data_IF_450069185015
#
_entry.id   IF_450069185015
#
_cell.length_a   1.000
_cell.length_b   1.000
_cell.length_c   1.000
_cell.angle_alpha   90.00
_cell.angle_beta   90.00
_cell.angle_gamma   90.00
#
_symmetry.space_group_name_H-M   'P 1'
#
loop_
_entity.id
_entity.type
_entity.pdbx_description
1 polymer ?
#
# COMPACT_ATOMS: atom_id res chain seq x y z
N UNK A 1 -6.53 29.84 3.43
CA UNK A 1 -6.99 31.59 3.22
C UNK A 1 -6.31 32.76 2.52
N UNK A 2 -6.59 33.34 1.86
CA UNK A 2 -5.97 34.40 1.00
C UNK A 2 -6.24 35.67 2.26
N UNK A 3 -5.54 36.47 2.43
CA UNK A 3 -5.61 37.88 3.37
C UNK A 3 -6.77 38.63 2.74
N UNK A 4 -7.30 38.77 1.83
CA UNK A 4 -8.87 39.25 1.05
C UNK A 4 -9.78 38.59 1.99
N UNK A 5 -10.08 36.62 2.05
CA UNK A 5 -11.07 36.05 2.52
C UNK A 5 -10.83 36.24 4.44
N UNK A 6 -9.99 36.51 4.76
CA UNK A 6 -9.45 36.74 6.23
C UNK A 6 -10.19 38.38 6.73
N UNK A 7 -9.78 39.41 5.68
CA UNK A 7 -10.43 40.73 6.12
C UNK A 7 -12.23 40.90 6.08
N UNK A 8 -12.68 39.85 4.90
CA UNK A 8 -13.99 39.79 4.58
C UNK A 8 -15.18 39.33 5.79
N UNK A 9 -14.14 38.26 6.43
CA UNK A 9 -14.85 37.25 7.74
C UNK A 9 -14.51 38.88 8.86
N UNK A 10 -13.87 39.20 8.88
CA UNK A 10 -13.48 40.41 10.13
C UNK A 10 -14.63 41.39 9.79
N UNK A 11 -14.96 41.60 8.87
CA UNK A 11 -15.50 42.99 7.81
C UNK A 11 -17.27 42.52 8.09
N UNK A 12 -17.71 41.42 7.88
CA UNK A 12 -19.17 40.71 8.22
C UNK A 12 -19.15 41.14 9.91
N UNK A 13 -18.54 40.85 11.07
CA UNK A 13 -19.02 40.83 12.06
C UNK A 13 -19.32 42.19 12.89
N UNK A 14 -18.35 43.16 12.04
CA UNK A 14 -17.98 44.46 12.29
C UNK A 14 -18.78 45.47 12.05
N UNK A 15 -19.21 45.40 10.96
CA UNK A 15 -20.52 45.91 10.24
C UNK A 15 -21.67 45.75 10.74
N UNK A 16 -21.36 44.29 11.49
CA UNK A 16 -23.00 44.41 12.34
C UNK A 16 -22.76 44.42 14.12
N UNK A 17 -21.91 45.78 14.33
CA UNK A 17 -21.70 45.89 15.43
C UNK A 17 -20.68 44.76 16.75
N UNK A 18 -20.12 43.77 15.86
CA UNK A 18 -19.76 42.46 16.94
C UNK A 18 -18.36 42.53 16.90
N UNK A 19 -17.39 42.91 17.55
CA UNK A 19 -16.17 42.36 17.78
C UNK A 19 -15.81 40.35 18.11
N UNK A 20 -15.07 40.03 17.56
CA UNK A 20 -14.78 38.72 17.25
C UNK A 20 -13.68 38.38 18.26
N UNK A 21 -13.05 37.70 19.57
CA UNK A 21 -11.86 37.25 19.99
C UNK A 21 -10.96 36.22 19.30
N UNK A 22 -9.98 36.76 19.54
CA UNK A 22 -8.86 35.94 18.52
C UNK A 22 -8.74 34.79 18.39
N UNK A 23 -9.21 34.21 19.75
CA UNK A 23 -9.58 32.33 19.82
C UNK A 23 -10.51 31.77 19.17
N UNK A 24 -11.47 32.58 19.08
CA UNK A 24 -12.83 32.56 18.14
C UNK A 24 -12.79 32.67 17.24
N UNK A 25 -11.76 33.77 16.16
CA UNK A 25 -11.24 34.04 14.95
C UNK A 25 -10.23 33.23 14.79
N UNK A 26 -9.38 32.19 15.59
CA UNK A 26 -8.42 30.67 15.07
C UNK A 26 -9.02 29.99 14.62
N UNK A 27 -10.24 29.65 15.83
CA UNK A 27 -11.16 28.15 15.49
C UNK A 27 -12.35 28.86 13.82
N UNK A 28 -12.44 29.73 13.54
CA UNK A 28 -13.05 29.57 12.43
C UNK A 28 -12.36 29.96 11.33
N UNK A 29 -10.73 30.66 11.38
CA UNK A 29 -10.06 30.14 10.04
C UNK A 29 -9.70 28.91 10.09
N UNK A 30 -9.08 28.19 11.36
CA UNK A 30 -8.75 26.76 11.17
C UNK A 30 -9.69 25.99 10.45
N UNK A 31 -11.09 26.06 11.09
CA UNK A 31 -12.52 25.60 10.30
C UNK A 31 -12.41 25.62 8.88
N UNK A 32 -12.34 27.58 7.90
CA UNK A 32 -12.89 27.35 6.70
C UNK A 32 -11.38 27.09 5.85
N UNK A 33 -10.56 26.54 6.54
CA UNK A 33 -9.39 26.54 6.23
C UNK A 33 -9.67 24.66 5.69
N UNK A 34 -9.94 24.56 6.92
CA UNK A 34 -10.00 22.82 7.09
C UNK A 34 -10.99 22.12 6.08
N UNK A 35 -12.18 22.85 5.74
CA UNK A 35 -13.45 22.76 5.32
C UNK A 35 -13.70 23.77 4.14
N UNK A 36 -13.36 23.62 2.78
CA UNK A 36 -13.25 24.85 1.47
C UNK A 36 -14.74 24.71 0.88
N UNK A 37 -15.74 23.66 1.40
CA UNK A 37 -16.44 23.84 0.82
C UNK A 37 -17.86 24.11 1.56
N UNK A 38 -17.32 24.19 3.11
CA UNK A 38 -19.12 25.30 3.73
C UNK A 38 -18.58 26.47 2.78
N UNK A 39 -20.07 26.75 2.72
CA UNK A 39 -20.56 27.96 2.92
C UNK A 39 -20.49 29.08 4.24
N UNK A 40 -18.75 29.61 4.39
CA UNK A 40 -18.83 30.50 5.11
C UNK A 40 -19.55 31.74 5.85
N UNK A 41 -20.27 32.50 4.15
CA UNK A 41 -20.92 33.24 4.67
C UNK A 41 -22.40 33.02 5.42
N UNK A 42 -22.88 31.60 5.50
CA UNK A 42 -23.98 30.89 5.95
C UNK A 42 -23.83 31.05 7.37
N UNK A 43 -22.51 30.83 7.58
CA UNK A 43 -21.97 30.22 9.03
C UNK A 43 -21.83 31.71 10.08
N UNK A 44 -21.61 32.52 9.20
CA UNK A 44 -21.04 34.13 9.92
C UNK A 44 -22.91 34.78 10.60
N UNK A 45 -23.20 34.36 9.34
CA UNK A 45 -24.61 34.56 9.34
C UNK A 45 -25.63 34.43 10.30
N UNK A 46 -25.07 32.85 10.70
CA UNK A 46 -26.00 32.29 11.93
C UNK A 46 -25.62 32.68 12.84
N UNK A 47 -23.61 32.94 12.89
CA UNK A 47 -23.62 33.40 14.62
C UNK A 47 -24.25 34.76 14.95
N UNK A 48 -23.88 35.89 13.48
CA UNK A 48 -24.63 37.26 14.25
C UNK A 48 -25.84 36.81 14.58
N UNK A 49 -26.97 36.51 13.93
CA UNK A 49 -28.19 36.53 14.32
C UNK A 49 -28.40 35.76 15.29
N UNK A 50 -27.69 34.73 15.96
CA UNK A 50 -28.12 34.15 17.09
C UNK A 50 -27.66 35.21 18.14
N UNK A 51 -26.39 35.86 17.97
CA UNK A 51 -26.11 37.18 18.83
C UNK A 51 -26.96 38.33 19.15
N UNK A 52 -27.41 38.30 17.72
CA UNK A 52 -28.54 39.75 18.59
C UNK A 52 -29.85 39.43 18.48
N UNK A 53 -29.81 37.69 18.93
CA UNK A 53 -31.60 37.40 19.40
C UNK A 53 -31.04 37.07 21.06
N UNK A 54 -29.43 36.63 21.06
CA UNK A 54 -29.44 36.98 22.60
C UNK A 54 -29.15 38.20 23.26
N UNK A 55 -29.25 39.48 22.90
CA UNK A 55 -28.84 40.92 23.10
C UNK A 55 -29.51 41.82 23.77
N UNK A 56 -28.53 41.16 25.34
CA UNK A 56 -28.85 42.65 26.44
C UNK A 56 -27.31 42.83 26.62
N UNK A 57 -26.10 41.75 26.78
CA UNK A 57 -25.26 42.34 27.53
C UNK A 57 -23.36 42.22 26.49
N UNK A 58 -23.43 41.65 25.51
CA UNK A 58 -22.49 41.64 25.05
C UNK A 58 -22.12 41.47 23.16
N UNK A 59 -21.22 42.58 23.25
CA UNK A 59 -20.81 42.58 21.52
C UNK A 59 -19.69 41.76 21.21
N UNK A 60 -18.92 40.65 21.80
CA UNK A 60 -18.32 39.59 22.04
C UNK A 60 -18.68 38.55 20.97
N UNK A 61 -18.25 38.61 20.13
CA UNK A 61 -18.39 36.83 19.70
C UNK A 61 -17.15 35.86 20.18
N UNK A 62 -17.74 35.06 21.30
CA UNK A 62 -16.42 34.27 21.87
C UNK A 62 -17.08 33.17 21.11
N UNK A 63 -15.32 31.81 21.61
CA UNK A 63 -15.26 30.62 21.50
C UNK A 63 -16.37 29.77 21.02
N UNK A 64 -17.42 30.09 22.22
CA UNK A 64 -18.81 28.89 22.58
C UNK A 64 -19.10 29.19 21.58
N UNK A 65 -19.25 30.38 21.24
CA UNK A 65 -20.25 30.82 19.94
C UNK A 65 -20.70 30.51 19.01
N UNK A 66 -19.29 30.67 19.00
CA UNK A 66 -18.50 29.84 17.13
C UNK A 66 -18.86 27.83 17.19
N UNK A 67 -18.44 27.10 17.84
CA UNK A 67 -18.95 25.84 19.04
C UNK A 67 -20.05 25.63 18.34
N UNK A 68 -20.98 26.48 19.04
CA UNK A 68 -22.54 25.97 18.92
C UNK A 68 -23.53 26.35 17.73
N UNK A 69 -22.47 26.54 16.64
CA UNK A 69 -22.90 27.07 15.62
C UNK A 69 -22.33 26.38 14.38
N UNK A 70 -21.30 25.83 14.31
CA UNK A 70 -20.74 24.87 13.82
C UNK A 70 -21.58 23.58 14.07
N UNK A 71 -21.45 22.98 12.86
CA UNK A 71 -22.29 21.71 12.75
C UNK A 71 -21.32 20.84 13.41
N UNK A 72 -22.01 19.97 14.70
CA UNK A 72 -21.76 19.10 15.48
C UNK A 72 -21.23 17.88 14.43
N UNK A 73 -20.44 16.97 14.64
CA UNK A 73 -19.86 16.18 14.11
C UNK A 73 -21.09 15.22 13.67
N UNK A 74 -22.13 15.21 14.59
CA UNK A 74 -23.42 14.13 14.27
C UNK A 74 -24.09 14.50 13.39
N UNK A 75 -24.05 16.81 12.73
CA UNK A 75 -24.68 16.95 12.15
C UNK A 75 -24.66 16.81 10.67
N UNK A 76 -23.17 16.53 10.52
CA UNK A 76 -22.20 16.18 9.20
C UNK A 76 -22.63 14.65 8.68
N UNK A 77 -22.99 14.05 9.59
CA UNK A 77 -23.52 12.86 9.13
C UNK A 77 -24.41 12.70 8.50
N UNK A 78 -24.66 13.44 7.34
CA UNK A 78 -25.86 13.66 6.55
C UNK A 78 -25.54 11.97 6.16
N UNK A 79 -26.62 11.27 6.67
CA UNK A 79 -26.67 9.71 5.65
C UNK A 79 -26.11 9.62 4.10
N UNK A 80 -24.96 8.47 4.18
CA UNK A 80 -24.46 8.45 2.85
C UNK A 80 -25.00 7.12 3.22
N UNK A 81 -26.15 6.83 2.08
CA UNK A 81 -26.60 5.68 1.70
C UNK A 81 -25.35 5.11 0.77
N UNK A 82 -24.61 4.59 2.22
CA UNK A 82 -23.82 3.35 1.42
C UNK A 82 -24.10 1.74 0.67
N UNK A 83 -24.01 1.46 -0.61
CA UNK A 83 -24.47 0.54 -0.88
C UNK A 83 -24.33 -1.05 -0.51
N UNK A 84 -25.29 -1.45 0.47
CA UNK A 84 -25.14 -2.76 0.65
C UNK A 84 -24.70 -3.64 0.17
N UNK A 85 -23.39 -3.52 -0.20
CA UNK A 85 -22.58 -4.72 -1.18
C UNK A 85 -22.21 -5.48 0.01
N UNK A 86 -22.11 -7.09 -0.29
CA UNK A 86 -21.90 -7.92 1.50
C UNK A 86 -19.98 -7.81 0.88
N UNK A 87 -19.33 -7.84 1.86
CA UNK A 87 -18.08 -7.81 2.32
C UNK A 87 -18.03 -9.28 2.04
N UNK A 88 -17.03 -9.64 1.40
CA UNK A 88 -16.29 -11.25 1.03
C UNK A 88 -14.92 -10.97 1.23
N UNK A 89 -14.38 -10.99 2.32
CA UNK A 89 -12.90 -11.37 2.76
C UNK A 89 -12.89 -13.02 3.07
N UNK A 90 -12.30 -13.69 2.79
CA UNK A 90 -11.50 -14.81 2.89
C UNK A 90 -9.93 -14.92 3.78
N UNK A 91 -9.60 -15.56 4.64
CA UNK A 91 -8.11 -15.51 4.96
C UNK A 91 -7.84 -16.92 4.45
N UNK A 92 -6.93 -16.35 3.39
CA UNK A 92 -6.87 -18.00 2.37
C UNK A 92 -5.62 -18.82 3.72
N UNK A 93 -5.06 -17.88 4.21
CA UNK A 93 -4.48 -18.58 5.40
C UNK A 93 -3.84 -17.74 6.24
N UNK A 94 -3.27 -18.40 8.06
CA UNK A 94 -2.96 -17.54 8.75
C UNK A 94 -1.66 -18.04 9.22
N UNK A 95 -0.40 -18.02 9.07
CA UNK A 95 0.74 -18.39 9.43
C UNK A 95 0.85 -18.34 10.66
N UNK A 96 0.43 -18.04 11.55
CA UNK A 96 1.02 -17.20 13.07
C UNK A 96 0.69 -18.27 13.63
N UNK A 97 0.44 -19.38 13.45
CA UNK A 97 0.08 -20.74 13.90
C UNK A 97 1.34 -21.82 13.61
N UNK A 98 1.85 -21.48 12.41
CA UNK A 98 2.40 -22.19 11.53
C UNK A 98 3.80 -21.95 11.43
N UNK A 99 4.17 -21.12 12.21
CA UNK A 99 5.48 -20.43 11.59
C UNK A 99 6.36 -21.03 12.50
N UNK A 100 7.42 -22.18 12.43
CA UNK A 100 8.26 -22.91 12.48
C UNK A 100 9.75 -22.71 12.03
N UNK A 101 10.36 -22.01 13.58
CA UNK A 101 11.88 -21.73 13.70
C UNK A 101 12.21 -22.92 12.87
N UNK A 102 12.69 -22.31 11.17
CA UNK A 102 14.08 -23.80 11.11
C UNK A 102 15.13 -23.54 11.10
N UNK A 103 15.58 -24.60 12.11
CA UNK A 103 17.25 -24.14 12.67
C UNK A 103 18.27 -24.58 11.80
N UNK A 104 18.93 -24.21 11.59
CA UNK A 104 20.41 -24.57 11.16
C UNK A 104 20.64 -24.93 9.55
N UNK A 105 21.42 -25.96 8.64
CA UNK A 105 21.25 -26.07 7.59
C UNK A 105 20.53 -26.82 6.62
N UNK A 106 19.36 -27.52 7.56
CA UNK A 106 18.51 -28.20 6.98
C UNK A 106 16.87 -27.42 6.77
N UNK A 107 17.14 -26.52 7.49
CA UNK A 107 16.45 -25.31 7.42
C UNK A 107 16.41 -24.53 5.71
N UNK A 108 17.91 -24.45 6.06
CA UNK A 108 17.96 -23.79 4.61
C UNK A 108 17.56 -24.04 3.39
N UNK A 109 18.13 -25.96 3.33
CA UNK A 109 17.62 -26.97 2.42
C UNK A 109 16.34 -26.85 1.98
N UNK A 110 15.52 -27.29 3.08
CA UNK A 110 14.26 -27.29 2.95
C UNK A 110 13.55 -26.11 2.32
N UNK A 111 14.03 -24.56 2.61
CA UNK A 111 13.22 -24.03 2.06
C UNK A 111 13.57 -23.75 0.93
N UNK A 112 14.75 -24.06 0.23
CA UNK A 112 15.40 -23.71 -1.21
C UNK A 112 14.83 -24.57 -1.89
N UNK A 113 14.28 -26.20 -1.43
CA UNK A 113 14.05 -26.88 -2.42
C UNK A 113 12.40 -27.21 -1.85
N UNK A 114 11.61 -26.28 -1.19
CA UNK A 114 10.32 -25.68 -1.33
C UNK A 114 10.10 -24.65 -2.56
N UNK A 115 11.17 -23.52 -2.15
CA UNK A 115 10.74 -22.11 -3.56
C UNK A 115 11.02 -23.04 -4.73
N UNK A 116 11.74 -24.20 -5.08
CA UNK A 116 12.53 -24.42 -6.23
C UNK A 116 10.75 -25.32 -6.95
N UNK A 117 10.20 -26.41 -5.96
CA UNK A 117 9.03 -27.58 -6.13
C UNK A 117 7.41 -25.93 -6.42
N UNK A 118 7.61 -25.32 -5.76
CA UNK A 118 6.44 -24.16 -6.27
C UNK A 118 6.69 -23.16 -7.17
N UNK A 119 7.79 -22.55 -7.31
CA UNK A 119 8.26 -22.18 -8.82
C UNK A 119 8.08 -23.32 -9.60
N UNK A 120 8.75 -24.35 -10.00
CA UNK A 120 8.66 -25.77 -10.98
C UNK A 120 7.33 -26.12 -10.70
N UNK A 121 6.30 -25.99 -9.96
CA UNK A 121 4.79 -25.76 -10.50
C UNK A 121 3.95 -25.09 -11.10
N UNK A 122 4.63 -23.41 -10.96
CA UNK A 122 3.92 -22.72 -11.58
C UNK A 122 4.53 -22.45 -13.12
N UNK A 123 6.02 -23.02 -13.24
CA UNK A 123 6.47 -23.04 -14.27
C UNK A 123 5.78 -24.90 -15.49
N UNK A 124 5.33 -25.39 -14.40
CA UNK A 124 4.13 -26.76 -15.75
C UNK A 124 2.72 -26.26 -16.05
N UNK A 125 2.45 -25.21 -15.28
CA UNK A 125 1.08 -24.67 -15.06
C UNK A 125 0.76 -24.56 -16.78
N UNK A 126 1.47 -23.73 -17.47
CA UNK A 126 1.58 -23.22 -19.05
C UNK A 126 0.92 -24.42 -19.68
N UNK A 127 -0.50 -24.46 -20.18
CA UNK A 127 -0.71 -25.32 -21.48
C UNK A 127 -0.01 -26.12 -22.79
N UNK A 128 0.95 -25.16 -23.38
CA UNK A 128 2.17 -25.05 -24.32
C UNK A 128 3.59 -25.74 -23.15
N UNK A 129 3.60 -25.95 -22.18
CA UNK A 129 5.39 -26.61 -21.79
C UNK A 129 5.39 -27.49 -21.91
N UNK A 130 6.18 -27.43 -22.88
CA UNK A 130 7.01 -29.11 -22.72
C UNK A 130 7.56 -29.34 -21.49
N UNK A 131 7.71 -30.55 -21.23
CA UNK A 131 8.11 -30.93 -20.06
C UNK A 131 9.42 -30.96 -20.03
N UNK A 132 10.03 -30.55 -18.60
CA UNK A 132 11.54 -30.05 -18.40
C UNK A 132 12.12 -31.56 -17.94
N UNK A 133 13.40 -31.85 -18.82
CA UNK A 133 14.28 -32.53 -18.01
C UNK A 133 14.84 -32.40 -16.75
N UNK A 134 15.23 -33.22 -16.00
CA UNK A 134 16.10 -33.10 -14.87
C UNK A 134 17.44 -33.05 -15.29
N UNK A 135 18.58 -32.46 -14.74
CA UNK A 135 19.89 -31.57 -14.70
C UNK A 135 20.81 -33.55 -14.83
N UNK A 136 20.62 -33.96 -13.90
CA UNK A 136 21.58 -35.62 -13.96
C UNK A 136 20.74 -37.00 -15.12
N UNK A 137 19.41 -35.87 -16.08
CA UNK A 137 19.18 -37.08 -16.92
C UNK A 137 19.74 -35.77 -18.39
N UNK A 138 20.55 -35.37 -18.12
CA UNK A 138 21.13 -34.71 -19.21
C UNK A 138 22.27 -35.35 -19.98
N UNK A 139 22.56 -35.72 -21.09
CA UNK A 139 23.59 -36.28 -22.19
C UNK A 139 23.98 -35.28 -22.87
N UNK A 140 25.76 -35.20 -22.80
CA UNK A 140 26.05 -34.76 -24.01
C UNK A 140 26.01 -34.64 -25.02
N UNK A 141 24.73 -35.21 -25.65
CA UNK A 141 24.24 -35.10 -27.11
C UNK A 141 22.83 -34.74 -27.09
N UNK A 142 22.47 -34.49 -25.89
CA UNK A 142 20.99 -33.58 -25.86
C UNK A 142 20.85 -32.29 -26.24
N UNK A 143 20.16 -32.26 -27.03
CA UNK A 143 19.07 -30.95 -28.36
C UNK A 143 18.40 -30.70 -27.93
N UNK A 144 17.83 -29.45 -27.70
CA UNK A 144 16.37 -29.38 -27.60
C UNK A 144 15.69 -30.01 -26.10
N UNK A 145 16.28 -29.42 -25.20
CA UNK A 145 16.05 -30.10 -23.69
C UNK A 145 16.05 -28.65 -22.73
N UNK A 146 14.68 -28.70 -22.24
CA UNK A 146 14.47 -28.04 -21.50
C UNK A 146 14.65 -27.69 -19.67
N UNK A 147 15.29 -27.38 -19.12
CA UNK A 147 15.62 -27.78 -17.68
C UNK A 147 15.63 -26.15 -17.31
N UNK A 148 15.13 -26.90 -16.01
CA UNK A 148 14.49 -25.28 -15.15
C UNK A 148 15.05 -25.63 -13.70
N UNK A 149 15.59 -24.41 -13.13
CA UNK A 149 16.60 -24.57 -11.63
C UNK A 149 16.87 -23.26 -11.65
N UNK A 150 17.41 -23.43 -10.38
CA UNK A 150 17.51 -21.89 -9.18
C UNK A 150 18.95 -21.66 -9.48
N UNK A 151 19.25 -20.50 -10.03
CA UNK A 151 20.32 -19.59 -10.37
C UNK A 151 21.71 -19.84 -8.29
N UNK A 152 22.24 -20.89 -8.97
CA UNK A 152 23.24 -20.23 -8.06
C UNK A 152 24.36 -19.43 -8.17
N UNK A 153 24.88 -18.91 -9.28
CA UNK A 153 26.16 -18.03 -9.77
C UNK A 153 25.27 -17.36 -11.29
N UNK A 154 25.50 -16.24 -11.30
CA UNK A 154 25.77 -15.58 -12.63
C UNK A 154 26.96 -14.71 -13.12
N UNK A 155 27.31 -14.78 -14.14
CA UNK A 155 28.73 -14.35 -14.27
C UNK A 155 28.28 -13.50 -16.05
N UNK A 156 28.61 -12.53 -15.72
CA UNK A 156 28.42 -11.67 -17.15
C UNK A 156 30.29 -11.17 -18.16
N UNK A 157 30.14 -11.64 -19.46
CA UNK A 157 31.46 -12.13 -19.98
C UNK A 157 31.03 -11.15 -21.37
N UNK A 158 31.23 -10.34 -21.48
CA UNK A 158 31.28 -9.63 -22.87
C UNK A 158 29.64 -9.82 -23.38
N UNK A 159 29.59 -10.56 -24.54
CA UNK A 159 27.90 -10.41 -25.13
C UNK A 159 27.38 -11.61 -24.35
N UNK A 160 28.18 -12.78 -23.83
CA UNK A 160 27.22 -13.36 -23.13
C UNK A 160 26.81 -13.70 -21.27
N UNK A 161 26.22 -14.13 -20.98
CA UNK A 161 25.72 -14.88 -19.44
C UNK A 161 25.74 -16.01 -19.63
N UNK A 162 27.06 -16.26 -18.13
CA UNK A 162 27.11 -17.79 -17.51
C UNK A 162 26.18 -17.78 -16.15
N UNK A 163 25.20 -18.87 -16.24
CA UNK A 163 24.77 -19.53 -15.17
C UNK A 163 25.06 -20.36 -15.17
N UNK A 164 24.89 -20.75 -13.47
CA UNK A 164 24.98 -21.79 -12.42
C UNK A 164 24.15 -21.97 -11.80
N UNK A 165 22.97 -23.43 -12.97
CA UNK A 165 21.74 -23.68 -12.28
C UNK A 165 22.16 -24.75 -11.94
N UNK A 166 20.76 -24.81 -10.60
CA UNK A 166 20.91 -26.45 -9.71
C UNK A 166 19.24 -26.65 -9.64
N UNK A 167 19.49 -27.88 -9.71
CA UNK A 167 17.93 -28.54 -9.22
C UNK A 167 18.29 -29.60 -8.16
N UNK A 168 17.56 -30.26 -7.70
CA UNK A 168 17.72 -31.52 -6.91
C UNK A 168 17.88 -32.45 -7.17
N UNK A 169 18.76 -33.00 -8.56
CA UNK A 169 19.62 -33.74 -9.18
C UNK A 169 20.88 -33.45 -9.55
N UNK A 170 21.44 -31.99 -9.80
CA UNK A 170 22.69 -31.43 -9.68
C UNK A 170 22.80 -29.95 -10.55
N UNK A 171 23.89 -29.69 -10.80
CA UNK A 171 24.01 -28.64 -11.30
C UNK A 171 24.66 -28.43 -12.93
N UNK A 172 24.33 -27.74 -13.30
CA UNK A 172 24.73 -27.32 -15.36
C UNK A 172 25.00 -25.98 -15.24
N UNK A 173 26.45 -25.84 -15.81
CA UNK A 173 26.46 -24.84 -16.30
C UNK A 173 26.01 -24.12 -17.76
N UNK A 174 25.35 -23.46 -18.25
CA UNK A 174 24.35 -23.05 -19.14
C UNK A 174 25.25 -21.50 -19.71
N UNK A 175 25.32 -21.87 -20.73
CA UNK A 175 25.89 -20.23 -21.30
C UNK A 175 24.60 -19.48 -22.04
N UNK A 176 24.29 -18.52 -21.93
CA UNK A 176 23.40 -17.90 -22.89
C UNK A 176 24.17 -16.72 -23.77
N UNK A 177 23.61 -16.35 -25.17
CA UNK A 177 24.14 -15.41 -25.73
C UNK A 177 22.95 -13.85 -25.38
N UNK A 178 23.36 -12.99 -24.87
CA UNK A 178 22.69 -11.72 -24.74
C UNK A 178 22.52 -10.65 -26.52
N UNK A 179 22.00 -10.42 -26.78
CA UNK A 179 21.59 -9.19 -27.79
C UNK A 179 20.21 -8.54 -27.76
N UNK A 180 20.32 -7.81 -28.29
CA UNK A 180 19.35 -6.61 -28.62
C UNK A 180 17.93 -7.17 -28.38
N UNK A 181 17.22 -8.40 -28.65
CA UNK A 181 16.28 -9.00 -28.36
C UNK A 181 15.64 -10.01 -27.22
N UNK A 182 17.36 -10.54 -27.03
CA UNK A 182 17.17 -11.54 -25.89
C UNK A 182 18.10 -10.49 -24.61
N UNK A 183 17.19 -9.85 -24.16
CA UNK A 183 17.73 -9.21 -22.39
C UNK A 183 17.66 -9.85 -21.43
N UNK A 184 16.76 -10.80 -21.35
CA UNK A 184 16.42 -11.79 -20.38
C UNK A 184 17.47 -12.46 -19.39
N UNK A 185 18.63 -13.24 -20.33
CA UNK A 185 19.44 -13.84 -19.59
C UNK A 185 20.54 -12.59 -18.37
N UNK A 186 20.67 -11.19 -19.02
CA UNK A 186 20.93 -10.22 -18.10
C UNK A 186 20.33 -9.88 -17.27
N UNK A 187 18.76 -10.18 -16.69
CA UNK A 187 18.27 -9.35 -15.91
C UNK A 187 17.79 -10.45 -15.09
N UNK A 188 18.52 -11.82 -15.09
CA UNK A 188 18.30 -13.29 -13.96
C UNK A 188 19.58 -12.51 -13.14
N UNK A 189 18.39 -12.85 -11.48
CA UNK A 189 19.24 -12.71 -10.46
C UNK A 189 19.84 -14.17 -9.59
N UNK A 190 20.97 -14.21 -8.97
CA UNK A 190 21.20 -15.57 -7.87
C UNK A 190 19.73 -15.68 -7.39
N UNK A 191 19.43 -16.88 -6.81
CA UNK A 191 18.36 -17.90 -6.32
C UNK A 191 17.06 -17.61 -7.33
N UNK A 192 17.12 -17.35 -7.95
CA UNK A 192 15.93 -17.21 -9.40
C UNK A 192 15.59 -18.42 -9.62
N UNK A 193 14.59 -19.02 -9.96
CA UNK A 193 14.43 -20.33 -10.79
C UNK A 193 13.84 -19.51 -12.33
N UNK A 194 15.35 -19.94 -13.22
CA UNK A 194 14.99 -20.13 -14.39
C UNK A 194 14.26 -20.98 -15.42
N UNK A 195 14.11 -21.13 -16.63
CA UNK A 195 13.74 -21.89 -17.23
C UNK A 195 14.91 -21.70 -18.65
N UNK A 196 15.73 -22.74 -19.16
CA UNK A 196 16.35 -22.65 -20.00
C UNK A 196 16.24 -23.57 -21.39
N UNK A 197 16.23 -23.14 -22.07
CA UNK A 197 16.09 -23.94 -23.78
C UNK A 197 17.15 -24.72 -24.41
N UNK A 198 17.98 -25.77 -23.75
CA UNK A 198 19.00 -25.95 -23.87
C UNK A 198 19.26 -26.77 -25.41
N UNK A 199 20.27 -25.59 -26.68
CA UNK A 199 20.24 -25.95 -27.97
C UNK A 199 21.75 -26.99 -28.37
N UNK A 200 22.46 -26.96 -27.00
CA UNK A 200 23.39 -28.39 -27.48
C UNK A 200 23.98 -28.16 -26.09
N UNK A 201 24.97 -29.21 -25.78
CA UNK A 201 25.84 -29.25 -24.54
C UNK A 201 27.38 -30.14 -24.86
N UNK A 202 28.35 -29.42 -24.58
CA UNK A 202 29.52 -29.63 -24.94
C UNK A 202 30.69 -29.53 -24.00
N UNK A 203 31.43 -30.55 -23.67
CA UNK A 203 32.42 -30.62 -22.27
C UNK A 203 31.69 -30.58 -21.11
N UNK A 204 30.09 -31.11 -20.17
CA UNK A 204 29.43 -30.62 -19.53
C UNK A 204 28.90 -29.20 -19.43
N UNK A 205 29.31 -28.07 -20.32
CA UNK A 205 28.92 -26.71 -20.43
C UNK A 205 27.29 -27.09 -21.76
N UNK A 206 26.12 -26.31 -21.22
CA UNK A 206 24.99 -26.28 -21.59
C UNK A 206 24.88 -24.92 -22.45
N UNK A 207 24.67 -25.03 -23.83
CA UNK A 207 24.31 -23.59 -24.33
C UNK A 207 23.09 -23.32 -24.72
N UNK A 208 22.35 -22.33 -24.42
CA UNK A 208 20.78 -22.08 -24.30
C UNK A 208 20.42 -21.08 -25.29
N UNK A 209 19.62 -21.26 -26.20
CA UNK A 209 18.79 -20.08 -26.92
C UNK A 209 18.31 -19.56 -25.98
N UNK A 210 17.47 -19.62 -25.33
CA UNK A 210 16.55 -18.92 -24.72
C UNK A 210 16.42 -18.99 -23.00
N UNK A 211 16.16 -18.09 -22.30
CA UNK A 211 15.87 -18.37 -20.61
C UNK A 211 14.79 -17.42 -20.48
N UNK A 212 14.17 -17.96 -19.60
CA UNK A 212 12.36 -17.69 -19.46
C UNK A 212 12.26 -17.69 -17.97
N UNK A 213 11.73 -17.10 -17.57
CA UNK A 213 11.27 -17.06 -16.09
C UNK A 213 9.61 -17.87 -16.18
N UNK A 214 9.56 -18.38 -14.72
CA UNK A 214 7.99 -18.85 -14.54
C UNK A 214 7.09 -17.52 -14.01
N UNK A 215 6.31 -17.59 -15.62
CA UNK A 215 5.23 -16.67 -15.18
C UNK A 215 4.04 -17.07 -15.61
N UNK A 216 2.80 -16.39 -14.67
CA UNK A 216 1.35 -16.84 -15.01
C UNK A 216 0.80 -16.23 -16.59
N UNK A 217 -0.55 -17.59 -16.33
CA UNK A 217 -1.11 -17.11 -17.17
C UNK A 217 -1.43 -15.92 -17.93
N UNK A 218 -1.57 -16.02 -19.15
CA UNK A 218 -1.99 -14.16 -19.62
C UNK A 218 -3.90 -13.91 -19.40
N UNK A 219 -4.39 -15.31 -19.40
CA UNK A 219 -5.69 -15.06 -19.54
C UNK A 219 -6.50 -14.32 -18.16
N UNK A 220 -6.84 -13.05 -18.76
CA UNK A 220 -7.20 -12.20 -17.86
C UNK A 220 -8.55 -13.17 -17.06
N UNK A 221 -9.13 -12.60 -16.28
CA UNK A 221 -10.37 -13.02 -15.22
C UNK A 221 -11.41 -12.75 -15.45
N UNK A 222 -12.57 -13.06 -16.78
CA UNK A 222 -13.91 -11.89 -16.55
C UNK A 222 -14.66 -11.83 -15.04
N UNK A 223 -14.50 -10.72 -14.59
CA UNK A 223 -14.98 -10.59 -13.46
C UNK A 223 -16.58 -10.39 -13.96
N UNK A 224 -17.88 -10.85 -13.12
CA UNK A 224 -19.49 -9.81 -12.65
C UNK A 224 -19.71 -9.46 -12.06
N UNK A 225 -18.30 -9.00 -11.02
CA UNK A 225 -18.88 -8.76 -9.57
C UNK A 225 -18.77 -6.97 -9.74
N UNK A 226 -20.16 -6.26 -9.29
CA UNK A 226 -20.44 -5.46 -9.15
C UNK A 226 -19.05 -4.09 -9.01
N UNK A 227 -19.21 -3.03 -9.36
CA UNK A 227 -18.24 -2.09 -9.57
C UNK A 227 -17.78 -1.75 -7.75
N UNK A 228 -16.92 -2.05 -7.34
CA UNK A 228 -16.60 -1.67 -5.86
C UNK A 228 -14.77 -1.13 -6.19
N UNK A 229 -14.49 0.07 -5.11
CA UNK A 229 -13.46 0.30 -5.30
C UNK A 229 -12.66 -0.38 -3.56
N UNK A 230 -11.46 -0.07 -4.09
CA UNK A 230 -10.44 -0.63 -2.66
C UNK A 230 -9.19 0.54 -2.80
N UNK A 231 -9.35 1.14 -1.64
CA UNK A 231 -7.86 1.75 -0.94
C UNK A 231 -6.76 0.93 -1.23
N UNK A 232 -5.32 1.61 -1.40
CA UNK A 232 -4.20 0.77 -1.15
C UNK A 232 -3.14 1.64 -0.64
N UNK A 233 -3.05 1.45 0.16
CA UNK A 233 -1.96 2.40 1.70
C UNK A 233 -0.86 1.36 1.86
N UNK A 234 0.58 2.02 2.33
CA UNK A 234 1.75 1.40 2.86
C UNK A 234 2.29 2.21 3.41
N UNK A 235 3.18 1.36 4.46
CA UNK A 235 4.08 2.87 4.78
C UNK A 235 3.71 3.61 5.82
N UNK A 236 2.49 3.74 6.34
CA UNK A 236 2.25 4.96 7.34
C UNK A 236 3.09 5.37 8.42
N UNK A 237 3.99 4.27 9.18
CA UNK A 237 5.45 4.84 10.10
C UNK A 237 3.98 5.54 10.96
N UNK A 238 3.43 4.77 11.72
CA UNK A 238 2.85 6.12 12.80
C UNK A 238 3.60 5.69 13.68
N UNK A 239 3.96 6.64 14.38
CA UNK A 239 4.46 7.00 15.68
C UNK A 239 6.32 7.90 15.00
N UNK A 240 6.61 7.90 14.00
CA UNK A 240 7.92 8.76 13.55
C UNK A 240 7.38 10.44 13.62
N UNK A 241 8.01 10.84 13.87
CA UNK A 241 8.39 12.52 13.64
C UNK A 241 7.79 12.42 12.11
N UNK A 242 7.99 11.60 11.05
CA UNK A 242 8.04 12.46 9.74
C UNK A 242 6.54 11.72 9.15
N UNK A 243 5.99 11.10 9.93
CA UNK A 243 4.61 10.77 10.11
C UNK A 243 3.42 11.86 9.66
N UNK A 244 2.90 11.94 8.10
CA UNK A 244 2.08 13.15 7.83
C UNK A 244 0.52 12.80 8.18
N UNK A 245 0.77 13.31 9.57
CA UNK A 245 -0.30 13.50 10.48
C UNK A 245 -1.89 13.74 9.91
N UNK A 246 -1.63 15.35 9.51
CA UNK A 246 -2.57 16.48 9.25
C UNK A 246 -2.98 15.44 7.87
N UNK A 247 -1.67 14.91 6.98
CA UNK A 247 -2.40 14.43 5.87
C UNK A 247 -3.33 13.12 5.78
N UNK A 248 -2.89 12.45 7.02
CA UNK A 248 -3.37 11.34 7.11
C UNK A 248 -5.00 11.36 7.38
N UNK A 249 -5.39 12.27 8.50
CA UNK A 249 -6.70 12.71 9.01
C UNK A 249 -7.10 13.60 7.69
N UNK A 250 -7.03 13.64 6.84
CA UNK A 250 -7.51 14.79 6.02
C UNK A 250 -8.21 13.59 5.07
N UNK A 251 -7.12 12.17 4.62
CA UNK A 251 -7.90 11.01 4.31
C UNK A 251 -8.70 10.37 5.05
N UNK A 252 -8.65 10.43 6.51
CA UNK A 252 -9.68 9.88 7.20
C UNK A 252 -10.87 10.32 7.35
N UNK A 253 -10.92 12.14 7.09
CA UNK A 253 -12.57 12.97 6.74
C UNK A 253 -12.69 12.91 5.41
N UNK A 254 -11.86 12.40 3.98
CA UNK A 254 -12.61 12.19 3.04
C UNK A 254 -13.17 10.39 3.05
N UNK A 255 -12.52 9.76 3.72
CA UNK A 255 -13.25 8.01 4.25
C UNK A 255 -14.23 8.74 4.74
N UNK A 256 -14.51 9.44 5.23
CA UNK A 256 -15.97 9.91 5.96
C UNK A 256 -17.03 10.32 5.57
N UNK A 257 -16.23 10.48 4.16
CA UNK A 257 -17.37 11.58 3.43
C UNK A 257 -17.90 13.14 3.50
N UNK A 258 -16.66 13.58 4.46
CA UNK A 258 -16.93 14.87 4.77
C UNK A 258 -16.47 15.79 3.59
N UNK A 259 -15.58 15.38 2.68
CA UNK A 259 -15.01 16.29 1.34
C UNK A 259 -15.23 15.25 0.01
N UNK A 260 -15.30 15.73 -1.24
CA UNK A 260 -15.57 15.28 -2.44
C UNK A 260 -16.16 14.07 -2.59
N UNK A 261 -15.44 13.08 -3.69
CA UNK A 261 -16.01 12.11 -4.34
C UNK A 261 -16.73 10.77 -3.69
N UNK A 262 -18.04 11.35 -3.56
CA UNK A 262 -19.03 10.83 -2.66
C UNK A 262 -19.36 9.68 -3.41
N UNK A 263 -19.66 9.30 -4.93
CA UNK A 263 -19.72 8.51 -5.38
C UNK A 263 -18.48 7.21 -5.04
N UNK A 264 -17.55 7.28 -5.27
CA UNK A 264 -16.61 6.69 -5.05
C UNK A 264 -16.65 5.90 -3.60
N UNK A 265 -17.01 6.58 -2.55
CA UNK A 265 -17.10 6.67 -1.08
C UNK A 265 -18.15 5.66 -1.07
N UNK A 266 -19.22 6.09 -1.35
CA UNK A 266 -20.40 4.94 -1.84
C UNK A 266 -20.00 3.45 -2.00
N UNK A 267 -19.25 3.14 -3.09
CA UNK A 267 -18.37 2.21 -3.70
C UNK A 267 -17.37 1.70 -2.76
N UNK A 268 -16.65 2.48 -2.33
CA UNK A 268 -15.27 2.16 -1.94
C UNK A 268 -15.55 1.23 -0.61
N UNK A 269 -15.00 -0.17 -0.40
CA UNK A 269 -15.58 -1.38 0.47
C UNK A 269 -14.05 -1.80 1.21
N UNK A 270 -13.07 -1.49 0.27
CA UNK A 270 -11.75 -2.26 1.21
C UNK A 270 -10.57 -0.72 1.10
N UNK A 271 -10.04 -0.92 2.55
CA UNK A 271 -8.97 0.00 2.70
C UNK A 271 -7.90 -1.47 3.18
N UNK A 272 -6.65 -1.36 1.89
CA UNK A 272 -5.89 -2.32 2.07
C UNK A 272 -4.42 -1.80 2.42
N UNK A 273 -3.55 -1.94 3.42
CA UNK A 273 -2.77 -1.06 4.46
C UNK A 273 -1.51 -2.48 4.17
N UNK A 274 -0.58 -2.75 3.16
CA UNK A 274 0.90 -3.44 2.66
C UNK A 274 1.77 -3.30 3.61
N UNK A 275 1.99 -3.29 4.99
CA UNK A 275 2.92 -3.34 6.22
C UNK A 275 3.14 -2.03 6.26
N UNK A 276 4.30 -1.99 7.43
CA UNK A 276 4.63 -0.63 8.00
C UNK A 276 3.38 0.62 8.67
N UNK A 277 2.69 -0.39 9.43
CA UNK A 277 1.71 0.46 9.94
C UNK A 277 2.21 1.17 11.23
N UNK A 278 3.44 1.01 11.52
CA UNK A 278 4.23 1.61 12.86
C UNK A 278 5.47 1.79 12.73
N UNK A 279 6.25 2.91 13.06
CA UNK A 279 8.04 2.96 12.74
C UNK A 279 8.36 1.68 13.65
N UNK A 280 8.10 1.42 14.33
CA UNK A 280 8.63 -0.06 15.25
C UNK A 280 9.57 1.07 16.62
N UNK A 281 10.48 0.00 17.25
CA UNK A 281 11.78 0.44 18.04
C UNK A 281 12.75 -0.55 18.08
N UNK A 282 13.99 0.28 17.74
CA UNK A 282 14.97 -0.72 17.16
C UNK A 282 15.64 -1.45 15.98
N UNK A 283 15.11 -0.79 14.96
CA UNK A 283 14.58 -1.33 13.69
C UNK A 283 16.25 -0.94 13.01
N UNK A 284 16.64 0.39 13.06
CA UNK A 284 17.84 0.86 13.11
C UNK A 284 18.77 1.82 14.23
N UNK A 285 20.25 1.95 13.96
CA UNK A 285 20.70 2.53 14.69
C UNK A 285 20.56 4.10 14.65
N UNK A 286 20.59 4.41 15.56
CA UNK A 286 20.33 6.18 16.45
C UNK A 286 18.10 6.55 15.85
N UNK A 287 17.65 5.00 15.79
CA UNK A 287 16.38 5.60 15.35
C UNK A 287 15.43 6.35 16.46
N UNK A 288 15.50 6.26 17.83
CA UNK A 288 15.42 7.06 18.91
C UNK A 288 15.37 8.44 18.51
N UNK A 289 16.00 9.18 17.71
CA UNK A 289 16.09 10.42 17.45
C UNK A 289 14.65 11.01 16.65
N UNK A 290 14.15 9.93 15.91
CA UNK A 290 13.35 10.41 14.52
C UNK A 290 12.20 9.40 14.74
N UNK A 291 11.81 8.96 16.17
CA UNK A 291 10.29 8.55 16.71
C UNK A 291 10.20 9.98 17.36
N UNK A 292 8.21 10.23 17.51
CA UNK A 292 7.65 10.39 18.06
C UNK A 292 7.10 10.26 19.54
N UNK A 293 6.80 8.90 19.30
CA UNK A 293 6.26 7.68 20.38
C UNK A 293 7.29 6.55 20.29
N UNK A 294 8.22 6.27 21.35
CA UNK A 294 9.20 5.34 21.72
C UNK A 294 8.76 3.87 21.81
N UNK A 295 7.59 4.08 22.49
CA UNK A 295 6.74 2.68 23.01
C UNK A 295 6.38 2.12 22.08
N UNK A 296 6.38 0.71 21.71
CA UNK A 296 6.05 0.00 20.37
C UNK A 296 3.90 -0.33 20.24
N UNK A 297 4.19 -0.52 21.99
CA UNK A 297 2.86 -0.36 21.95
C UNK A 297 2.03 0.60 22.03
N UNK A 298 2.73 1.78 22.37
CA UNK A 298 1.30 3.35 21.96
C UNK A 298 1.66 3.32 20.68
N UNK A 299 2.38 3.14 20.02
CA UNK A 299 2.84 3.65 18.30
C UNK A 299 1.56 2.43 17.48
N UNK A 300 1.03 1.17 18.17
CA UNK A 300 0.31 0.53 17.55
C UNK A 300 -1.40 0.91 18.51
N UNK A 301 -1.43 1.96 19.63
CA UNK A 301 -2.90 2.12 20.15
C UNK A 301 -3.01 3.29 19.42
N UNK A 302 -1.75 4.17 18.80
CA UNK A 302 -2.40 5.18 17.99
C UNK A 302 -3.02 4.91 16.76
N UNK A 303 -2.09 3.70 15.83
CA UNK A 303 -2.49 3.54 14.84
C UNK A 303 -3.75 2.64 15.25
N UNK A 304 -3.87 2.29 15.76
CA UNK A 304 -5.74 1.90 16.14
C UNK A 304 -6.66 2.50 16.08
N UNK A 305 -6.67 3.81 17.04
CA UNK A 305 -7.42 4.85 16.98
C UNK A 305 -7.37 5.52 15.67
N UNK A 306 -6.70 5.91 14.95
CA UNK A 306 -6.73 6.05 13.28
C UNK A 306 -7.81 5.16 12.52
N UNK A 307 -7.51 3.90 12.60
CA UNK A 307 -8.06 2.73 12.51
C UNK A 307 -9.59 3.04 12.51
N UNK A 308 -9.34 2.98 13.11
CA UNK A 308 -11.06 3.04 14.14
C UNK A 308 -12.08 4.47 13.39
N UNK A 309 -11.24 5.07 13.34
CA UNK A 309 -11.96 6.13 12.44
C UNK A 309 -12.45 5.60 11.33
N UNK A 310 -12.04 4.96 10.57
CA UNK A 310 -12.49 4.48 9.28
C UNK A 310 -13.92 3.86 8.90
N UNK A 311 -15.03 4.39 8.16
CA UNK A 311 -16.35 4.00 8.34
C UNK A 311 -16.44 2.62 8.49
N UNK A 312 -17.50 2.13 9.25
CA UNK A 312 -17.64 0.84 9.20
C UNK A 312 -17.86 -0.07 8.36
N UNK A 313 -18.81 0.56 7.13
CA UNK A 313 -19.07 0.05 5.89
C UNK A 313 -17.85 -0.53 5.00
N UNK A 314 -16.59 0.10 5.09
CA UNK A 314 -15.26 -0.32 4.54
C UNK A 314 -14.92 -0.88 5.56
N UNK A 315 -13.86 -2.44 5.09
CA UNK A 315 -13.32 -3.25 6.24
C UNK A 315 -11.89 -3.16 5.76
#
# INVERSE_FOLDING_TARGET
MSIEEIEKIVYEFTRKGFQIEPDAFRKLVEIFTEYREINKGEIINKIIKRKMAESIQSTFVTIKDVEDILPKKEELEDKIEYEDIKVDIEVIRDPGNEIKILEGIEGFKNYFLNRYLKLLKIANSRPSQKSFTTIDKITNNGKDVRVAGLVKEKKVVKDKVILEVEDPTGVLKIVSKQDNQNLTPIEVLPDQLVIAEISSIKEGIAYSTRIEFPEIPDKGFQSRAPEIYALLLSDLHIGSKSFQKETFEHLLHWLQGYHGDKEIIKKLKYVIIAGDLVDGVGIYPNQEKELEETDIRKQYILAAQYIEQIPKHIQ
#
